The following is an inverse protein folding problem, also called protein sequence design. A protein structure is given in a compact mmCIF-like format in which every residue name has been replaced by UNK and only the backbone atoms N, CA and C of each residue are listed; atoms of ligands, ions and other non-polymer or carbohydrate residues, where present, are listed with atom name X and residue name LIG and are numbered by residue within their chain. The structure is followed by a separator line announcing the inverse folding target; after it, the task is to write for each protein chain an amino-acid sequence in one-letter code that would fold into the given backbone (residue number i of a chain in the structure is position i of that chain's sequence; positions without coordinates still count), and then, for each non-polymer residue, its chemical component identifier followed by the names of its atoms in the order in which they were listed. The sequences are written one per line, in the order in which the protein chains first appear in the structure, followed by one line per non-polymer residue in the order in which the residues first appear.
data_IF_330626221381
#
_entry.id   IF_330626221381
#
_cell.length_a   1.000
_cell.length_b   1.000
_cell.length_c   1.000
_cell.angle_alpha   90.00
_cell.angle_beta   90.00
_cell.angle_gamma   90.00
#
_symmetry.space_group_name_H-M   'P 1'
#
loop_
_entity.id
_entity.type
_entity.pdbx_description
1 polymer ?
#
# COMPACT_ATOMS: atom_id res chain seq x y z
N UNK A 1 -21.76 -20.30 -6.72
CA UNK A 1 -20.32 -19.80 -6.97
C UNK A 1 -20.49 -18.09 -5.83
N UNK A 2 -19.86 -18.26 -4.69
CA UNK A 2 -19.96 -17.17 -4.27
C UNK A 2 -19.48 -15.45 -4.65
N UNK A 3 -20.08 -14.65 -5.12
CA UNK A 3 -19.40 -13.52 -5.32
C UNK A 3 -18.33 -13.00 -4.41
N UNK A 4 -17.35 -12.94 -5.08
CA UNK A 4 -16.37 -12.09 -4.90
C UNK A 4 -16.67 -10.69 -4.59
N UNK A 5 -16.72 -9.99 -3.08
CA UNK A 5 -16.99 -8.82 -2.35
C UNK A 5 -15.85 -7.63 -3.09
N UNK A 6 -16.53 -6.70 -3.54
CA UNK A 6 -15.97 -5.46 -3.38
C UNK A 6 -16.33 -4.30 -2.53
N UNK A 7 -15.10 -4.00 -1.89
CA UNK A 7 -14.51 -2.73 -0.67
C UNK A 7 -14.73 -1.32 -1.95
N UNK A 8 -15.69 -0.21 -1.34
CA UNK A 8 -15.54 0.57 -1.42
C UNK A 8 -14.79 1.70 -0.18
N UNK A 9 -14.55 2.68 -0.49
CA UNK A 9 -13.26 3.66 -0.18
C UNK A 9 -13.83 4.25 1.16
N UNK A 10 -15.49 4.56 1.06
CA UNK A 10 -16.44 4.88 1.76
C UNK A 10 -17.11 4.34 2.71
N UNK A 11 -16.90 2.71 2.99
CA UNK A 11 -17.22 1.41 3.89
C UNK A 11 -16.22 2.05 5.25
N UNK A 12 -14.85 2.46 4.69
CA UNK A 12 -13.82 3.14 5.84
C UNK A 12 -14.10 4.26 6.36
N UNK A 13 -15.12 5.01 6.08
CA UNK A 13 -14.81 6.04 6.70
C UNK A 13 -16.32 6.57 7.52
N UNK A 14 -16.02 7.18 9.09
CA UNK A 14 -16.89 7.44 9.89
C UNK A 14 -17.69 9.37 9.24
N UNK A 15 -18.73 9.37 8.99
CA UNK A 15 -19.37 10.37 8.59
C UNK A 15 -19.66 10.97 7.12
N UNK A 16 -20.17 12.02 7.29
CA UNK A 16 -20.48 12.24 6.03
C UNK A 16 -19.31 13.28 5.19
N UNK A 17 -18.09 13.13 5.98
CA UNK A 17 -17.11 13.88 5.02
C UNK A 17 -16.47 12.62 3.73
N UNK A 18 -16.83 12.77 3.28
CA UNK A 18 -15.53 12.09 1.70
C UNK A 18 -14.84 12.19 1.31
N UNK A 19 -13.48 11.73 2.64
CA UNK A 19 -11.79 11.88 2.78
C UNK A 19 -11.54 11.06 1.44
N UNK A 20 -11.38 10.73 0.46
CA UNK A 20 -10.63 10.47 -0.55
C UNK A 20 -9.18 9.44 -0.01
N UNK A 21 -8.95 9.38 1.38
CA UNK A 21 -8.02 8.65 1.72
C UNK A 21 -8.20 8.59 3.43
N UNK A 22 -7.71 7.10 3.50
CA UNK A 22 -7.71 6.67 4.72
C UNK A 22 -7.10 6.06 5.46
N UNK A 23 -6.25 5.97 6.49
CA UNK A 23 -5.27 5.79 7.43
C UNK A 23 -5.77 4.70 8.73
N UNK A 24 -4.58 3.82 8.76
CA UNK A 24 -5.42 3.08 10.27
C UNK A 24 -4.06 2.12 10.57
N UNK A 25 -4.03 1.73 11.75
CA UNK A 25 -3.11 0.66 12.22
C UNK A 25 -3.72 -0.82 11.83
N UNK A 26 -2.89 -1.81 12.00
CA UNK A 26 -3.58 -2.69 11.41
C UNK A 26 -4.38 -3.71 12.06
N UNK A 27 -4.05 -3.43 13.74
CA UNK A 27 -5.47 -4.31 14.38
C UNK A 27 -6.48 -3.54 14.67
N UNK A 28 -6.60 -2.10 14.63
CA UNK A 28 -7.72 -1.16 14.40
C UNK A 28 -8.51 -1.73 13.10
N UNK A 29 -8.26 -1.61 11.93
CA UNK A 29 -8.44 -1.95 10.65
C UNK A 29 -9.23 -3.29 10.61
N UNK A 30 -8.21 -4.57 11.01
CA UNK A 30 -9.11 -5.69 10.97
C UNK A 30 -10.62 -5.84 11.93
N UNK A 31 -10.27 -5.01 12.92
CA UNK A 31 -11.62 -4.97 14.11
C UNK A 31 -12.44 -4.63 13.40
N UNK A 32 -12.32 -2.65 12.48
CA UNK A 32 -12.85 -2.55 12.40
C UNK A 32 -14.10 -2.11 10.98
N UNK A 33 -13.32 -3.56 10.34
CA UNK A 33 -13.74 -4.10 9.05
C UNK A 33 -14.62 -5.18 8.97
N UNK A 34 -15.52 -5.74 9.75
CA UNK A 34 -16.53 -6.68 10.16
C UNK A 34 -16.55 -8.08 9.07
N UNK A 35 -15.76 -9.38 9.60
CA UNK A 35 -16.23 -10.29 9.11
C UNK A 35 -15.60 -10.83 7.70
N UNK A 36 -15.08 -9.77 6.48
CA UNK A 36 -14.98 -10.07 4.94
C UNK A 36 -13.23 -9.59 4.55
N UNK A 37 -13.29 -8.89 5.46
CA UNK A 37 -11.91 -8.15 5.11
C UNK A 37 -10.54 -9.02 4.66
N UNK A 38 -10.38 -10.02 6.37
CA UNK A 38 -9.45 -11.25 5.67
C UNK A 38 -9.93 -12.32 4.76
N UNK A 39 -10.96 -12.17 4.24
CA UNK A 39 -11.86 -13.32 2.95
C UNK A 39 -11.16 -12.43 1.64
N UNK A 40 -10.85 -13.43 0.58
CA UNK A 40 -11.09 -12.64 -0.76
C UNK A 40 -12.18 -11.86 -1.16
N UNK A 41 -11.27 -10.51 -1.38
CA UNK A 41 -12.15 -9.35 -1.62
C UNK A 41 -11.04 -8.45 -2.67
N UNK A 42 -11.85 -7.71 -2.91
CA UNK A 42 -11.16 -6.39 -4.36
C UNK A 42 -11.81 -5.19 -3.62
N UNK A 43 -10.77 -4.31 -4.07
CA UNK A 43 -11.23 -2.55 -3.60
C UNK A 43 -11.36 -1.90 -5.02
N UNK A 44 -11.36 -0.38 -4.95
CA UNK A 44 -11.81 0.47 -5.90
C UNK A 44 -11.11 1.72 -5.86
N UNK A 45 -9.82 1.38 -4.84
CA UNK A 45 -8.75 2.38 -4.17
C UNK A 45 -7.49 2.02 -4.20
N UNK A 46 -6.66 2.51 -3.86
CA UNK A 46 -5.39 2.02 -4.24
C UNK A 46 -4.30 1.61 -2.70
N UNK A 47 -3.53 0.89 -2.08
CA UNK A 47 -3.89 0.53 -0.77
C UNK A 47 -2.07 0.19 -0.85
N UNK A 48 -1.42 0.61 0.26
CA UNK A 48 -0.19 0.36 0.92
C UNK A 48 -0.02 -0.33 2.47
N UNK A 49 0.68 -1.21 2.47
CA UNK A 49 0.23 -2.02 3.88
C UNK A 49 1.64 -2.25 4.72
N UNK A 50 1.88 -1.87 5.63
CA UNK A 50 3.47 -2.11 6.27
C UNK A 50 3.07 -2.93 7.54
N UNK A 51 3.75 -4.30 7.23
CA UNK A 51 3.56 -5.10 8.60
C UNK A 51 4.89 -5.04 9.51
N UNK A 52 5.08 -4.82 11.13
CA UNK A 52 6.09 -4.31 11.87
C UNK A 52 5.92 -5.16 12.75
N UNK A 53 5.18 -6.53 13.21
CA UNK A 53 5.16 -7.38 13.97
C UNK A 53 4.11 -8.13 13.51
N UNK A 54 4.23 -9.89 13.74
CA UNK A 54 3.39 -10.97 13.17
C UNK A 54 4.08 -11.74 11.97
N UNK A 55 3.20 -12.33 11.53
CA UNK A 55 3.69 -13.47 10.26
C UNK A 55 2.02 -13.69 9.77
N UNK A 56 2.27 -14.45 8.56
CA UNK A 56 1.15 -14.49 8.01
C UNK A 56 1.16 -15.02 6.71
N UNK A 57 0.00 -14.90 5.29
CA UNK A 57 0.21 -15.41 4.57
C UNK A 57 -0.51 -13.76 3.58
N UNK A 58 -0.29 -13.24 2.93
CA UNK A 58 -1.51 -12.34 1.66
C UNK A 58 -1.25 -13.20 0.39
N UNK A 59 -2.30 -13.75 -0.15
CA UNK A 59 -2.63 -13.86 -1.77
C UNK A 59 -3.00 -12.64 -2.10
N UNK A 60 -2.70 -12.67 -2.81
CA UNK A 60 -2.93 -11.34 -4.16
C UNK A 60 -3.15 -11.90 -5.41
N UNK A 61 -3.78 -11.77 -6.38
CA UNK A 61 -4.14 -12.58 -7.40
C UNK A 61 -3.96 -14.23 -7.82
N UNK A 62 -4.04 -14.86 -6.73
CA UNK A 62 -3.26 -16.17 -6.77
C UNK A 62 -1.81 -16.86 -6.01
N UNK A 63 -1.16 -15.62 -6.40
CA UNK A 63 -0.39 -15.55 -5.67
C UNK A 63 -0.09 -14.90 -4.11
N UNK A 64 0.70 -16.14 -3.37
CA UNK A 64 1.05 -16.54 -1.99
C UNK A 64 2.38 -15.26 -1.94
N UNK A 65 1.96 -14.69 -0.81
CA UNK A 65 3.26 -13.88 0.25
C UNK A 65 3.49 -14.34 1.41
N UNK A 66 4.43 -14.72 1.85
CA UNK A 66 4.35 -14.66 3.10
C UNK A 66 4.65 -13.19 3.81
N UNK A 67 4.03 -13.14 5.14
CA UNK A 67 3.59 -11.65 5.80
C UNK A 67 4.79 -12.11 7.05
N UNK A 68 5.78 -11.02 6.78
CA UNK A 68 6.71 -10.78 8.18
C UNK A 68 6.91 -9.47 8.90
N UNK A 69 7.51 -8.69 9.66
CA UNK A 69 8.06 -7.82 9.86
C UNK A 69 9.12 -7.06 8.68
N UNK A 70 8.56 -6.21 8.42
CA UNK A 70 9.65 -5.59 7.40
C UNK A 70 8.99 -5.83 5.93
N UNK A 71 7.60 -6.29 5.85
CA UNK A 71 6.80 -6.82 4.78
C UNK A 71 6.41 -5.33 4.43
N UNK A 72 6.30 -4.84 2.99
CA UNK A 72 5.67 -3.61 2.84
C UNK A 72 4.98 -4.04 1.42
N UNK A 73 3.59 -3.99 1.24
CA UNK A 73 2.91 -3.96 0.30
C UNK A 73 1.98 -3.20 -0.52
N UNK A 74 1.76 -2.93 -1.81
CA UNK A 74 1.04 -2.23 -2.72
C UNK A 74 0.09 -3.26 -3.52
N UNK A 75 -1.19 -2.36 -3.51
CA UNK A 75 -2.08 -3.12 -4.42
C UNK A 75 -3.64 -2.08 -5.13
N UNK A 76 -3.45 -2.44 -6.31
CA UNK A 76 -3.92 -1.26 -7.12
C UNK A 76 -6.02 -1.90 -7.37
N UNK A 77 -6.64 -0.98 -7.50
CA UNK A 77 -7.93 -1.46 -7.70
C UNK A 77 -8.26 -2.03 -8.37
N UNK A 78 -9.35 -3.70 -8.12
CA UNK A 78 -9.50 -4.72 -8.70
C UNK A 78 -8.70 -6.02 -8.58
N UNK A 79 -7.60 -5.60 -7.73
CA UNK A 79 -7.42 -6.77 -7.14
C UNK A 79 -7.66 -7.52 -6.29
N UNK A 80 -7.72 -8.91 -6.50
CA UNK A 80 -8.55 -9.92 -5.29
C UNK A 80 -7.13 -10.05 -4.50
N UNK A 81 -7.91 -10.02 -2.76
CA UNK A 81 -6.66 -10.56 -1.94
C UNK A 81 -7.32 -10.98 -0.67
N UNK A 82 -6.85 -11.69 0.14
CA UNK A 82 -6.87 -11.91 1.29
C UNK A 82 -5.62 -12.12 1.93
N UNK A 83 -6.47 -12.58 3.31
CA UNK A 83 -5.33 -12.61 4.51
C UNK A 83 -5.66 -13.44 5.78
N UNK A 84 -4.47 -14.31 5.43
CA UNK A 84 -4.33 -15.03 7.25
C UNK A 84 -2.84 -14.73 7.88
N UNK A 85 -3.80 -14.05 9.03
CA UNK A 85 -2.31 -13.70 9.73
C UNK A 85 -2.33 -14.15 11.40
N UNK A 86 -1.15 -13.97 12.29
CA UNK A 86 -1.30 -14.14 13.26
C UNK A 86 -1.87 -13.06 14.20
N UNK A 87 -2.33 -12.99 15.53
CA UNK A 87 -2.94 -12.34 16.57
C UNK A 87 -2.27 -11.33 16.65
N UNK A 88 -0.72 -11.39 16.46
CA UNK A 88 0.05 -10.45 17.40
C UNK A 88 0.41 -9.31 16.26
N UNK A 89 -0.37 -9.60 14.62
CA UNK A 89 0.47 -8.85 13.56
C UNK A 89 0.00 -7.58 14.16
N UNK A 90 1.03 -6.32 13.66
CA UNK A 90 0.89 -5.05 13.73
C UNK A 90 1.53 -4.05 12.55
N UNK A 91 1.50 -2.94 12.39
CA UNK A 91 1.48 -2.37 11.39
C UNK A 91 0.64 -1.25 11.03
N UNK A 92 0.55 -0.73 9.96
CA UNK A 92 -0.23 0.19 9.35
C UNK A 92 -0.84 -0.07 7.87
N UNK A 93 -1.54 0.70 7.83
CA UNK A 93 -2.30 0.72 6.39
C UNK A 93 -2.93 1.99 5.83
N UNK A 94 -2.82 2.23 4.65
CA UNK A 94 -3.46 3.59 3.98
C UNK A 94 -4.41 3.40 2.63
N UNK A 95 -5.06 3.64 2.52
CA UNK A 95 -5.71 3.67 1.01
C UNK A 95 -5.91 5.49 0.73
N UNK A 96 -5.62 5.37 -0.72
CA UNK A 96 -6.06 6.41 -1.55
C UNK A 96 -6.83 6.31 -2.87
N UNK A 97 -8.21 6.85 -3.18
CA UNK A 97 -8.36 6.87 -4.46
C UNK A 97 -7.52 7.78 -5.44
N UNK A 98 -7.62 7.02 -6.85
CA UNK A 98 -7.04 7.99 -7.64
C UNK A 98 -6.95 9.09 -7.91
N UNK A 99 -8.04 9.85 -7.34
CA UNK A 99 -8.08 11.19 -7.84
C UNK A 99 -7.52 12.32 -6.41
N UNK A 100 -7.62 12.03 -5.05
CA UNK A 100 -7.03 12.34 -4.19
C UNK A 100 -5.16 12.45 -4.21
N UNK A 101 -4.86 11.48 -5.19
CA UNK A 101 -3.35 11.52 -5.63
C UNK A 101 -3.18 12.39 -6.81
N UNK A 102 -4.04 11.76 -7.88
CA UNK A 102 -3.44 12.55 -9.09
C UNK A 102 -3.98 14.44 -9.20
N UNK A 103 -5.01 14.67 -8.71
CA UNK A 103 -5.36 16.20 -8.26
C UNK A 103 -4.32 16.82 -7.93
N UNK A 104 -3.40 16.45 -7.39
CA UNK A 104 -2.22 17.39 -6.68
C UNK A 104 -0.90 16.97 -7.66
N UNK A 105 -1.04 16.13 -8.13
CA UNK A 105 -0.09 15.59 -9.29
C UNK A 105 -0.18 15.57 -10.69
N UNK A 106 -0.34 16.48 -11.35
CA UNK A 106 -0.91 16.81 -12.83
C UNK A 106 0.68 15.96 -13.62
N UNK A 107 1.62 15.59 -13.74
CA UNK A 107 2.38 14.83 -14.27
C UNK A 107 2.95 13.55 -13.61
N UNK A 108 2.28 13.24 -12.24
CA UNK A 108 2.99 11.90 -11.86
C UNK A 108 1.18 10.99 -11.36
N UNK A 109 1.14 10.12 -12.31
CA UNK A 109 0.06 9.09 -12.15
C UNK A 109 0.38 8.42 -10.82
N UNK A 110 -0.51 7.55 -10.13
CA UNK A 110 -0.06 6.68 -9.09
C UNK A 110 0.36 5.24 -10.38
N UNK A 111 -0.20 4.91 -11.54
CA UNK A 111 0.03 3.90 -12.08
C UNK A 111 1.79 4.27 -12.72
N UNK A 112 1.90 5.30 -12.67
CA UNK A 112 3.98 5.34 -13.11
C UNK A 112 4.32 4.56 -12.07
N UNK A 113 4.33 4.72 -10.61
CA UNK A 113 4.84 3.54 -9.98
C UNK A 113 4.77 1.66 -10.45
N UNK A 114 5.69 1.73 -10.25
CA UNK A 114 5.72 -0.08 -11.23
C UNK A 114 4.96 -0.92 -10.22
N UNK A 115 5.03 -0.70 -9.12
CA UNK A 115 4.33 -1.50 -8.43
C UNK A 115 2.36 -1.25 -7.99
N UNK A 116 2.35 -0.02 -8.79
CA UNK A 116 1.04 0.01 -8.98
C UNK A 116 0.65 -0.33 -10.85
N UNK A 117 1.29 0.01 -11.89
CA UNK A 117 1.04 -0.02 -13.61
C UNK A 117 1.61 -1.23 -14.04
N UNK A 118 2.13 -2.52 -13.36
CA UNK A 118 1.78 -3.89 -13.89
C UNK A 118 1.31 -4.80 -13.40
N UNK A 119 0.45 -5.59 -13.83
CA UNK A 119 0.46 -6.84 -13.34
C UNK A 119 1.42 -8.02 -12.52
N UNK A 120 2.43 -8.14 -13.34
CA UNK A 120 3.80 -8.87 -13.58
C UNK A 120 4.85 -8.50 -12.47
N UNK A 121 4.42 -7.20 -11.59
CA UNK A 121 5.50 -6.54 -10.82
C UNK A 121 5.24 -7.27 -9.51
N UNK A 122 6.56 -7.70 -8.97
CA UNK A 122 6.39 -7.67 -7.12
C UNK A 122 5.41 -6.75 -6.43
N UNK A 123 4.57 -7.18 -5.78
CA UNK A 123 3.45 -6.27 -4.82
C UNK A 123 4.45 -6.33 -3.42
N UNK A 124 5.60 -7.26 -3.01
CA UNK A 124 5.86 -7.26 -1.39
C UNK A 124 7.01 -6.55 -1.61
N UNK A 125 7.54 -5.80 -1.35
CA UNK A 125 9.26 -5.47 -0.78
C UNK A 125 9.39 -6.26 0.82
N UNK A 126 10.62 -6.34 0.69
CA UNK A 126 10.62 -6.93 2.33
C UNK A 126 12.10 -5.61 2.94
N UNK A 127 11.89 -4.97 3.18
CA UNK A 127 12.55 -3.68 4.28
C UNK A 127 13.55 -4.57 5.15
N UNK A 128 15.12 -4.26 5.32
CA UNK A 128 15.68 -4.69 6.03
C UNK A 128 15.36 -3.52 7.02
N UNK A 129 16.31 -3.71 8.60
CA UNK A 129 15.88 -2.92 9.57
C UNK A 129 16.31 -1.32 9.30
N UNK A 130 17.27 -0.92 8.64
CA UNK A 130 16.92 0.82 8.33
C UNK A 130 16.61 1.10 7.61
N UNK A 131 15.74 0.30 6.56
CA UNK A 131 14.78 0.87 5.80
C UNK A 131 13.14 0.37 6.37
N UNK A 132 13.01 -0.38 6.91
CA UNK A 132 11.92 -0.20 7.78
C UNK A 132 11.55 0.78 8.91
N UNK A 133 13.17 0.88 9.50
CA UNK A 133 12.83 2.24 10.18
C UNK A 133 12.40 3.57 10.08
N UNK A 134 12.93 3.98 9.22
CA UNK A 134 12.60 5.19 8.00
C UNK A 134 11.35 4.86 7.73
N UNK A 135 10.75 3.72 6.85
CA UNK A 135 9.80 3.61 6.53
C UNK A 135 8.22 3.84 7.90
N UNK A 136 8.50 2.67 8.81
CA UNK A 136 7.28 3.05 10.14
C UNK A 136 7.61 4.56 10.16
N UNK A 137 9.07 5.32 10.35
CA UNK A 137 8.58 6.62 10.81
C UNK A 137 7.64 7.66 9.98
N UNK A 138 7.92 7.54 8.70
CA UNK A 138 7.07 8.06 8.09
C UNK A 138 5.34 7.49 7.99
N UNK A 139 5.30 6.34 8.00
CA UNK A 139 3.68 6.05 8.41
C UNK A 139 3.06 6.47 9.86
N UNK A 140 4.31 6.24 10.53
CA UNK A 140 3.87 7.29 11.82
C UNK A 140 3.43 8.54 11.70
N UNK A 141 4.35 9.51 11.55
CA UNK A 141 3.83 10.71 10.95
C UNK A 141 2.43 10.73 10.34
N UNK A 142 2.48 10.06 8.89
CA UNK A 142 1.34 10.14 8.09
C UNK A 142 0.21 9.92 9.01
N UNK A 143 -0.35 8.68 10.09
CA UNK A 143 -0.99 8.41 10.65
C UNK A 143 -1.13 9.69 11.74
N UNK A 144 0.01 10.57 12.43
CA UNK A 144 -0.70 11.67 13.59
C UNK A 144 -0.90 12.79 12.38
N UNK A 145 -0.51 13.12 11.20
CA UNK A 145 -1.49 14.15 10.22
C UNK A 145 -2.36 14.00 10.11
N UNK A 146 -2.98 12.60 9.75
CA UNK A 146 -4.30 12.06 9.05
C UNK A 146 -4.93 12.34 10.54
N UNK A 147 -4.42 12.53 11.56
CA UNK A 147 -5.24 12.71 12.99
C UNK A 147 -5.67 14.66 13.42
N UNK A 148 -4.91 14.67 12.70
CA UNK A 148 -4.36 16.35 12.79
C UNK A 148 -6.05 17.26 12.16
N UNK A 149 -5.82 18.67 12.36
CA UNK A 149 -7.26 19.36 11.98
C UNK A 149 -6.31 20.92 11.41
N UNK A 150 -4.58 20.28 11.05
CA UNK A 150 -3.78 21.41 10.56
C UNK A 150 -3.71 22.17 9.07
N UNK A 151 -3.49 23.07 8.99
CA UNK A 151 -3.62 23.91 7.65
C UNK A 151 -2.67 23.10 6.82
N UNK A 152 -3.15 23.01 5.50
CA UNK A 152 -2.39 22.12 4.25
C UNK A 152 -2.13 20.86 5.17
N UNK A 153 -2.88 19.92 5.96
CA UNK A 153 -3.12 18.92 6.07
C UNK A 153 -2.80 17.79 5.10
N UNK A 154 -3.68 17.84 3.80
CA UNK A 154 -3.53 17.33 2.74
C UNK A 154 -2.75 17.24 1.94
N UNK A 155 -1.63 18.18 1.65
CA UNK A 155 -0.66 18.40 1.25
C UNK A 155 0.60 17.80 1.91
N UNK A 156 0.54 17.69 3.20
CA UNK A 156 1.37 16.83 3.92
C UNK A 156 1.23 15.62 3.68
N UNK A 157 0.04 15.24 3.80
CA UNK A 157 -0.38 13.45 3.35
C UNK A 157 0.61 13.20 2.21
N UNK A 158 0.03 13.80 1.21
CA UNK A 158 0.16 13.73 -0.06
C UNK A 158 1.86 13.13 -0.06
N UNK A 159 3.08 14.21 0.57
CA UNK A 159 4.17 14.60 0.78
C UNK A 159 4.83 12.69 1.74
N UNK A 160 3.80 12.61 2.64
CA UNK A 160 4.43 11.31 2.89
C UNK A 160 4.06 10.21 2.27
N UNK A 161 2.73 10.15 1.30
CA UNK A 161 2.68 9.40 0.54
C UNK A 161 3.74 9.03 -0.56
N UNK A 162 4.45 10.30 -1.29
CA UNK A 162 5.18 10.12 -2.10
C UNK A 162 6.34 9.56 -1.85
N UNK A 163 6.91 9.89 -0.65
CA UNK A 163 8.70 9.58 -0.23
C UNK A 163 8.09 8.30 -0.40
N UNK A 164 6.99 7.45 0.50
CA UNK A 164 6.94 6.09 0.68
C UNK A 164 6.84 5.52 -0.77
N UNK A 165 6.12 6.13 -1.48
CA UNK A 165 6.44 5.57 -2.79
C UNK A 165 7.64 5.12 -3.78
N UNK A 166 8.42 6.53 -3.34
CA UNK A 166 9.91 6.93 -4.29
C UNK A 166 10.78 6.33 -3.32
N UNK A 167 10.39 5.50 -2.33
CA UNK A 167 11.90 4.85 -1.21
C UNK A 167 11.14 3.63 -1.88
N UNK A 168 9.84 3.06 -2.00
CA UNK A 168 9.48 1.76 -2.10
C UNK A 168 10.50 1.57 -4.12
N UNK A 169 10.28 2.49 -5.02
CA UNK A 169 10.21 2.23 -6.30
C UNK A 169 11.97 2.21 -6.38
N UNK A 170 13.03 2.41 -5.48
CA UNK A 170 14.13 2.72 -5.28
C UNK A 170 14.49 1.65 -4.80
N UNK A 171 13.54 1.02 -4.03
CA UNK A 171 14.24 0.05 -3.22
C UNK A 171 14.07 -1.63 -4.19
N UNK A 172 13.17 -1.59 -5.13
CA UNK A 172 12.16 -1.96 -5.87
C UNK A 172 13.59 -2.44 -7.02
N UNK A 173 14.01 -0.78 -7.20
CA UNK A 173 14.92 -1.21 -8.16
C UNK A 173 16.33 -1.79 -7.89
N UNK A 174 16.81 -1.45 -7.06
CA UNK A 174 18.05 -2.29 -6.65
C UNK A 174 17.63 -3.79 -5.94
N UNK A 175 16.60 -4.21 -5.94
CA UNK A 175 15.96 -5.85 -5.95
C UNK A 175 16.66 -6.35 -6.96
N UNK A 176 15.64 -5.35 -8.04
CA UNK A 176 15.46 -6.22 -9.61
C UNK A 176 17.23 -6.16 -10.31
N UNK A 177 18.04 -4.89 -9.60
CA UNK A 177 19.19 -5.12 -10.24
C UNK A 177 20.37 -6.55 -9.62
N UNK A 178 19.72 -6.95 -8.21
CA UNK A 178 20.53 -8.05 -7.86
C UNK A 178 19.95 -9.34 -8.35
N UNK A 179 18.87 -9.53 -8.98
CA UNK A 179 17.85 -10.43 -9.35
C UNK A 179 18.33 -10.71 -10.75
N UNK A 180 18.63 -9.76 -11.19
CA UNK A 180 18.09 -9.61 -13.27
C UNK A 180 19.46 -10.04 -14.14
N UNK A 181 19.33 -11.16 -14.45
CA UNK A 181 19.79 -11.48 -16.09
C UNK A 181 18.13 -10.83 -16.68
N UNK A 182 19.08 -10.16 -18.11
CA UNK A 182 18.71 -9.47 -18.96
C UNK A 182 16.94 -8.91 -18.89
N UNK A 183 16.01 -10.05 -19.02
CA UNK A 183 14.43 -9.44 -19.16
C UNK A 183 13.78 -8.25 -18.13
N UNK A 184 14.21 -8.45 -16.68
CA UNK A 184 13.79 -7.55 -15.85
C UNK A 184 14.47 -5.99 -16.42
N UNK A 185 15.36 -5.94 -16.23
CA UNK A 185 16.25 -5.04 -16.86
C UNK A 185 15.35 -3.59 -17.92
N UNK A 186 14.98 -4.22 -18.92
CA UNK A 186 13.81 -3.56 -19.87
C UNK A 186 12.40 -2.87 -19.38
N UNK A 187 12.09 -3.71 -18.27
CA UNK A 187 11.16 -2.56 -17.50
C UNK A 187 11.44 -1.04 -16.80
N UNK A 188 12.35 -1.68 -16.05
CA UNK A 188 12.59 -0.62 -15.17
C UNK A 188 13.10 0.49 -16.00
N UNK A 189 13.95 0.65 -17.33
CA UNK A 189 14.78 1.07 -17.99
C UNK A 189 13.53 2.15 -18.50
N UNK A 190 12.11 1.53 -18.83
CA UNK A 190 11.25 2.56 -19.28
C UNK A 190 10.35 3.59 -18.52
N UNK A 191 10.82 3.01 -16.84
CA UNK A 191 10.27 3.75 -15.84
C UNK A 191 11.27 5.79 -15.35
N UNK A 192 12.52 4.59 -15.71
CA UNK A 192 13.95 5.90 -15.71
C UNK A 192 13.56 6.98 -16.85
N UNK A 193 12.99 7.25 -17.86
CA UNK A 193 13.12 7.87 -19.00
C UNK A 193 12.12 9.12 -18.84
N UNK A 194 11.02 8.91 -17.36
CA UNK A 194 10.08 10.17 -17.46
C UNK A 194 9.58 10.40 -15.90
#
# INVERSE_FOLDING_TARGET
MNSISVLHIELFQSGRNTSDFYFNNMKEHLVVGHWHIEKPHRHDFYAAVLFTKGKGTHEIDFQKYDVSKGSLFFLSPGQIHSWELSDDIDGYIFFCSQEFYEMHYVSQKLRNFPFFGSVSFPRKLQLDADELEKNNTIFQELGKEHQSQNAMKEGLILSFMSQIFINATRLFSKDIDLRSSSASLSYFKHYQEF
#
